data_IF_836692180454
#
_entry.id   IF_836692180454
#
_cell.length_a   1.000
_cell.length_b   1.000
_cell.length_c   1.000
_cell.angle_alpha   90.00
_cell.angle_beta   90.00
_cell.angle_gamma   90.00
#
_symmetry.space_group_name_H-M   'P 1'
#
loop_
_entity.id
_entity.type
_entity.pdbx_description
1 polymer ?
#
# COMPACT_ATOMS: atom_id res chain seq x y z
N UNK A 1 12.66 -0.41 5.35
CA UNK A 1 11.77 -1.34 5.85
C UNK A 1 9.97 -0.82 5.24
N UNK A 2 9.21 -1.86 4.58
CA UNK A 2 8.21 -1.20 4.73
C UNK A 2 6.94 -2.38 4.79
N UNK A 3 5.66 -2.27 4.63
CA UNK A 3 4.68 -3.18 5.18
C UNK A 3 3.66 -3.45 3.59
N UNK A 4 3.39 -4.14 3.66
CA UNK A 4 2.19 -4.83 2.74
C UNK A 4 0.93 -5.61 3.70
N UNK A 5 -0.06 -5.14 3.57
CA UNK A 5 -1.19 -5.11 3.80
C UNK A 5 -1.82 -6.35 2.67
N UNK A 6 -2.02 -7.22 3.25
CA UNK A 6 -3.48 -8.08 2.32
C UNK A 6 -4.60 -8.45 2.87
N UNK A 7 -5.37 -6.43 2.74
CA UNK A 7 -6.76 -6.60 2.79
C UNK A 7 -8.00 -7.76 2.00
N UNK A 8 -8.75 -6.99 2.89
CA UNK A 8 -10.33 -7.45 2.06
C UNK A 8 -10.24 -6.76 0.88
N UNK A 9 -11.72 -7.68 0.20
CA UNK A 9 -11.93 -6.62 -1.01
C UNK A 9 -11.08 -5.67 -2.19
N UNK A 10 -11.38 -4.26 -1.78
CA UNK A 10 -10.87 -3.18 -2.37
C UNK A 10 -9.19 -2.95 -1.17
N UNK A 11 -8.79 -3.76 -0.94
CA UNK A 11 -7.64 -3.81 0.11
C UNK A 11 -7.66 -2.94 1.10
N UNK A 12 -9.21 -3.71 1.83
CA UNK A 12 -9.79 -2.77 3.25
C UNK A 12 -9.24 -3.85 4.28
N UNK A 13 -9.48 -3.30 5.62
CA UNK A 13 -9.14 -3.60 6.83
C UNK A 13 -9.80 -3.31 8.36
N UNK A 14 -9.81 -3.83 8.97
CA UNK A 14 -10.64 -3.60 10.33
C UNK A 14 -10.29 -1.77 10.64
N UNK A 15 -11.00 -1.23 11.21
CA UNK A 15 -10.70 0.68 11.06
C UNK A 15 -9.30 0.73 12.39
N UNK A 16 -9.40 -0.14 13.32
CA UNK A 16 -7.79 -0.52 13.93
C UNK A 16 -6.53 -0.59 13.35
N UNK A 17 -6.51 -1.26 12.64
CA UNK A 17 -5.68 -1.68 11.44
C UNK A 17 -5.65 -0.47 10.62
N UNK A 18 -6.15 -0.29 10.22
CA UNK A 18 -5.53 1.42 9.24
C UNK A 18 -5.49 2.46 9.69
N UNK A 19 -5.99 2.37 11.42
CA UNK A 19 -5.34 3.67 12.02
C UNK A 19 -4.00 2.91 12.19
N UNK A 20 -3.80 1.93 12.74
CA UNK A 20 -2.24 0.91 12.93
C UNK A 20 -0.75 1.56 11.61
N UNK A 21 -1.59 1.48 10.51
CA UNK A 21 -1.03 1.32 9.65
C UNK A 21 -0.61 2.98 8.97
N UNK A 22 -2.01 3.66 9.33
CA UNK A 22 -1.91 5.27 9.44
C UNK A 22 -0.11 5.96 9.83
N UNK A 23 -0.42 5.91 11.21
CA UNK A 23 0.80 5.56 12.14
C UNK A 23 2.62 4.80 11.68
N UNK A 24 1.78 3.90 11.65
CA UNK A 24 3.29 3.40 10.35
C UNK A 24 3.71 4.32 9.43
N UNK A 25 2.76 4.42 8.16
CA UNK A 25 3.08 5.85 7.50
C UNK A 25 3.55 6.85 8.20
N UNK A 26 2.99 7.52 8.91
CA UNK A 26 3.55 8.96 9.63
C UNK A 26 4.84 8.57 10.08
N UNK A 27 5.01 7.87 10.35
CA UNK A 27 6.67 7.68 11.65
C UNK A 27 7.71 7.14 10.49
N UNK A 28 7.02 7.40 8.60
CA UNK A 28 8.41 7.25 7.52
C UNK A 28 8.36 5.81 7.31
N UNK A 29 7.38 4.82 7.69
CA UNK A 29 7.46 3.56 6.88
C UNK A 29 6.73 3.53 5.51
N UNK A 30 6.68 3.22 4.48
CA UNK A 30 6.12 3.02 3.57
C UNK A 30 5.09 1.60 3.69
N UNK A 31 3.60 2.15 3.86
CA UNK A 31 3.00 0.82 3.41
C UNK A 31 1.58 0.79 1.97
N UNK A 32 1.67 -0.16 1.77
CA UNK A 32 0.89 -0.49 0.23
C UNK A 32 -0.59 -1.43 1.21
N UNK A 33 -1.25 -1.40 0.62
CA UNK A 33 -2.80 -1.63 0.05
C UNK A 33 -2.67 -2.83 -0.64
N UNK A 34 -2.62 -3.85 -0.53
CA UNK A 34 -3.11 -5.11 -1.25
C UNK A 34 -4.49 -6.22 -0.69
N UNK A 35 -4.88 -6.94 -1.79
CA UNK A 35 -5.76 -7.20 -1.27
C UNK A 35 -5.60 -9.30 -1.91
N UNK A 36 -5.88 -9.84 -1.14
CA UNK A 36 -5.78 -11.40 -1.10
C UNK A 36 -6.50 -11.87 -1.65
N UNK A 37 -7.55 -11.40 -2.71
CA UNK A 37 -8.48 -11.59 -3.67
C UNK A 37 -7.29 -11.58 -4.74
N UNK A 38 -7.89 -12.67 -5.45
CA UNK A 38 -6.68 -13.39 -7.06
C UNK A 38 -7.00 -12.00 -7.80
N UNK A 39 -8.37 -11.73 -8.55
CA UNK A 39 -8.28 -10.38 -9.11
C UNK A 39 -8.62 -9.19 -8.11
N UNK A 40 -8.16 -8.96 -7.18
CA UNK A 40 -8.60 -8.05 -6.48
C UNK A 40 -7.62 -6.90 -6.80
N UNK A 41 -7.83 -5.92 -7.12
CA UNK A 41 -7.94 -4.51 -8.02
C UNK A 41 -7.92 -3.66 -6.30
N UNK A 42 -7.14 -2.63 -6.08
CA UNK A 42 -6.81 -2.04 -5.16
C UNK A 42 -6.55 -0.57 -5.51
N UNK A 43 -7.78 0.21 -5.56
CA UNK A 43 -7.88 1.40 -6.07
C UNK A 43 -7.75 2.59 -5.18
N UNK A 44 -6.97 3.48 -5.38
CA UNK A 44 -6.53 4.78 -4.83
C UNK A 44 -7.81 5.68 -4.47
N UNK A 45 -8.09 5.83 -2.68
CA UNK A 45 -8.88 6.96 -2.68
C UNK A 45 -10.51 6.53 -2.35
N UNK A 46 -10.83 5.14 -2.90
CA UNK A 46 -12.06 4.85 -2.96
C UNK A 46 -12.84 4.32 -1.29
N UNK A 47 -11.99 2.95 -1.04
CA UNK A 47 -12.98 3.20 0.38
C UNK A 47 -11.98 3.21 1.62
N UNK A 48 -10.99 3.75 1.56
CA UNK A 48 -9.78 4.69 2.51
C UNK A 48 -9.01 5.71 1.86
N UNK A 49 -8.96 6.53 2.61
CA UNK A 49 -8.36 8.03 2.52
C UNK A 49 -6.75 8.01 2.23
N UNK A 50 -6.32 6.98 0.94
CA UNK A 50 -4.60 6.73 1.18
C UNK A 50 -3.93 8.12 1.44
N UNK A 51 -4.69 9.03 0.39
CA UNK A 51 -3.55 10.28 0.77
C UNK A 51 -3.52 11.24 2.04
N UNK A 52 -4.66 10.71 2.36
CA UNK A 52 -4.92 11.52 3.81
C UNK A 52 -4.22 10.94 5.17
N UNK A 53 -3.57 9.26 4.71
CA UNK A 53 -3.36 8.54 5.80
C UNK A 53 -2.25 8.11 5.05
N UNK A 54 -1.26 8.58 3.97
CA UNK A 54 0.06 8.53 3.39
C UNK A 54 0.15 6.57 3.63
N UNK A 55 -0.98 6.35 2.48
CA UNK A 55 -0.91 4.79 2.13
C UNK A 55 -0.65 4.84 0.86
N UNK A 56 -0.67 3.61 0.43
CA UNK A 56 -0.64 3.20 -1.05
C UNK A 56 -1.47 2.17 -1.62
N UNK A 57 -1.88 2.23 -2.26
CA UNK A 57 -2.75 1.47 -3.52
C UNK A 57 -2.00 0.48 -4.20
N UNK A 58 -2.04 -0.87 -4.59
CA UNK A 58 -1.30 -1.16 -5.37
C UNK A 58 -2.00 -1.90 -6.35
N UNK A 59 -2.64 -1.23 -6.69
CA UNK A 59 -3.98 -1.54 -7.66
C UNK A 59 -3.98 -2.79 -8.35
N UNK A 60 -3.06 -3.71 -9.27
CA UNK A 60 -3.27 -5.05 -10.08
C UNK A 60 -2.15 -6.02 -9.29
N UNK A 61 -1.67 -5.49 -8.40
CA UNK A 61 -0.37 -6.15 -7.41
C UNK A 61 -1.23 -6.72 -5.89
N UNK A 62 -1.69 -8.36 -6.22
CA UNK A 62 -1.39 -8.97 -5.17
C UNK A 62 -0.38 -8.59 -3.78
N UNK A 63 -0.42 -9.22 -2.74
CA UNK A 63 0.58 -8.84 -1.88
C UNK A 63 2.08 -9.65 -1.71
N UNK A 64 2.39 -10.56 -2.49
CA UNK A 64 3.63 -11.06 -3.13
C UNK A 64 4.33 -10.07 -4.09
N UNK A 65 3.83 -10.02 -5.02
CA UNK A 65 4.27 -9.28 -6.13
C UNK A 65 4.33 -7.61 -5.39
N UNK A 66 3.53 -7.31 -5.17
CA UNK A 66 3.68 -5.90 -4.26
C UNK A 66 4.66 -5.64 -3.22
N UNK A 67 4.85 -6.80 -2.68
CA UNK A 67 6.40 -6.45 -1.87
C UNK A 67 7.31 -6.89 -2.27
N UNK A 68 7.86 -7.85 -3.21
CA UNK A 68 8.46 -7.27 -4.49
C UNK A 68 9.18 -5.90 -4.53
N UNK A 69 8.06 -5.65 -5.44
CA UNK A 69 8.46 -3.85 -6.22
C UNK A 69 8.39 -3.05 -4.84
N UNK A 70 7.63 -3.00 -3.50
CA UNK A 70 8.48 -2.44 -2.25
C UNK A 70 9.79 -2.70 -2.07
N UNK A 71 10.07 -3.84 -2.19
CA UNK A 71 11.71 -4.17 -1.56
C UNK A 71 12.47 -3.58 -2.71
N UNK A 72 12.31 -3.73 -4.03
CA UNK A 72 13.04 -2.54 -5.24
C UNK A 72 13.35 -1.37 -5.13
N UNK A 73 12.11 -0.75 -4.69
CA UNK A 73 11.76 0.82 -4.34
C UNK A 73 12.78 0.93 -2.91
N UNK A 74 12.67 0.26 -1.60
CA UNK A 74 13.09 0.71 -0.59
C UNK A 74 14.59 0.80 -0.58
N UNK A 75 15.34 -0.75 -1.57
CA UNK A 75 16.48 -0.52 -2.13
C UNK A 75 16.87 0.79 -2.53
N UNK A 76 16.65 0.97 -3.69
CA UNK A 76 17.16 2.27 -4.40
C UNK A 76 16.60 3.21 -3.50
N UNK A 77 16.33 3.57 -2.41
CA UNK A 77 15.68 4.79 -1.70
C UNK A 77 15.12 5.80 -1.72
N UNK A 78 13.78 4.96 -2.46
CA UNK A 78 12.55 5.24 -2.65
C UNK A 78 11.61 4.95 -1.29
N UNK A 79 11.02 5.88 -0.76
CA UNK A 79 10.29 5.39 0.48
C UNK A 79 8.82 6.68 0.69
N UNK A 80 8.82 7.65 0.17
CA UNK A 80 8.02 8.04 0.05
C UNK A 80 6.82 8.04 -0.53
N UNK A 81 5.69 8.09 0.12
CA UNK A 81 4.06 7.68 -0.12
C UNK A 81 4.22 7.74 -1.67
N UNK A 82 4.42 9.22 -2.04
CA UNK A 82 3.90 9.61 -3.39
C UNK A 82 4.98 9.21 -4.46
N UNK A 83 6.21 9.03 -4.63
CA UNK A 83 6.60 8.09 -5.43
C UNK A 83 6.80 6.35 -5.45
N UNK A 84 6.31 6.20 -4.12
CA UNK A 84 5.82 4.81 -3.91
C UNK A 84 4.62 4.77 -5.08
N UNK A 85 3.79 5.48 -4.31
CA UNK A 85 1.84 5.44 -5.38
C UNK A 85 2.24 5.28 -6.94
N UNK A 86 3.72 6.53 -7.73
CA UNK A 86 3.71 6.65 -9.00
C UNK A 86 4.50 5.26 -9.40
N UNK A 87 5.02 4.21 -8.64
CA UNK A 87 5.65 3.08 -9.53
C UNK A 87 4.82 2.15 -9.27
N UNK A 88 3.59 2.31 -8.46
CA UNK A 88 2.32 1.50 -8.49
C UNK A 88 1.58 1.28 -9.88
N UNK A 89 1.14 2.79 -10.00
CA UNK A 89 0.16 3.14 -11.11
C UNK A 89 0.96 2.72 -12.29
N UNK A 90 1.90 2.72 -12.42
CA UNK A 90 2.77 2.05 -13.99
C UNK A 90 2.86 0.58 -13.62
N UNK A 91 2.28 0.24 -13.27
CA UNK A 91 2.51 -1.41 -13.29
C UNK A 91 0.56 -1.94 -13.74
#
# INVERSE_FOLDING_TARGET
>A
KGIVLAGMGQGNAPACVIAALAEAAAAGVPVVRSSRVDEGIVDRNVEVDDDALGLVAARALGPAKARVLLMVLIAGGISDAARVQAAFDGG
#
